data_IF_667878136047
#
_entry.id   IF_667878136047
#
_cell.length_a   1.000
_cell.length_b   1.000
_cell.length_c   1.000
_cell.angle_alpha   90.00
_cell.angle_beta   90.00
_cell.angle_gamma   90.00
#
_symmetry.space_group_name_H-M   'P 1'
#
loop_
_entity.id
_entity.type
_entity.pdbx_description
1 polymer ?
#
# COMPACT_ATOMS: atom_id res chain seq x y z
N UNK A 1 27.33 -2.93 -0.03
CA UNK A 1 26.56 -3.81 0.61
C UNK A 1 25.66 -2.87 1.82
N UNK A 2 24.54 -3.13 1.45
CA UNK A 2 23.93 -2.42 2.73
C UNK A 2 23.57 -3.40 3.56
N UNK A 3 23.41 -2.63 5.28
CA UNK A 3 23.56 -3.27 6.00
C UNK A 3 22.35 -3.97 6.64
N UNK A 4 22.13 -5.36 6.43
CA UNK A 4 20.90 -6.07 6.88
C UNK A 4 20.60 -6.32 8.31
N UNK A 5 21.95 -5.01 9.48
CA UNK A 5 21.35 -5.50 10.97
C UNK A 5 20.36 -4.51 11.33
N UNK A 6 19.94 -3.43 10.57
CA UNK A 6 19.45 -2.23 11.08
C UNK A 6 17.78 -2.76 10.74
N UNK A 7 17.01 -2.42 11.65
CA UNK A 7 15.43 -2.51 11.41
C UNK A 7 14.77 -1.27 12.10
N UNK A 8 13.66 -0.60 11.47
CA UNK A 8 13.14 0.05 11.61
C UNK A 8 12.06 -0.27 12.39
N UNK A 9 11.16 0.60 13.23
CA UNK A 9 9.89 0.33 14.05
C UNK A 9 8.68 0.60 13.11
N UNK A 10 7.81 -0.01 12.98
CA UNK A 10 6.35 0.01 12.29
C UNK A 10 5.56 0.85 12.36
N UNK A 11 4.90 1.75 11.74
CA UNK A 11 3.67 2.42 12.38
C UNK A 11 2.45 1.92 10.52
N UNK A 12 1.69 1.40 11.28
CA UNK A 12 0.58 0.82 10.46
C UNK A 12 -0.53 1.77 10.14
N UNK A 13 -0.88 2.39 9.33
CA UNK A 13 -2.01 2.95 8.83
C UNK A 13 -3.17 2.50 8.36
N UNK A 14 -4.17 2.86 8.75
CA UNK A 14 -5.31 2.98 7.53
C UNK A 14 -5.55 3.86 6.33
N UNK A 15 -5.55 3.35 5.14
CA UNK A 15 -5.46 4.64 3.98
C UNK A 15 -6.63 4.13 3.01
N UNK A 16 -7.55 5.77 2.74
CA UNK A 16 -8.53 5.43 2.00
C UNK A 16 -8.82 6.60 0.98
N UNK A 17 -8.31 6.34 -0.20
CA UNK A 17 -8.04 6.77 -1.32
C UNK A 17 -9.30 6.81 -2.10
N UNK A 18 -10.01 8.11 -2.48
CA UNK A 18 -11.35 7.89 -3.24
C UNK A 18 -11.20 9.48 -4.25
N UNK A 19 -11.10 9.14 -5.89
CA UNK A 19 -11.10 9.48 -6.92
C UNK A 19 -12.47 9.49 -7.72
N UNK A 20 -13.19 10.53 -8.54
CA UNK A 20 -14.21 11.02 -8.79
C UNK A 20 -13.75 10.13 -10.31
N UNK A 21 -14.35 8.74 -11.04
CA UNK A 21 -14.23 8.07 -12.00
C UNK A 21 -13.93 9.25 -13.34
N UNK A 22 -13.10 9.51 -14.45
CA UNK A 22 -13.49 10.51 -14.96
C UNK A 22 -12.99 9.67 -16.99
N UNK A 23 -12.74 8.37 -16.74
CA UNK A 23 -11.73 8.08 -17.47
C UNK A 23 -12.83 7.60 -18.59
N UNK A 24 -13.01 7.44 -20.17
CA UNK A 24 -13.96 6.94 -21.29
C UNK A 24 -13.91 5.45 -21.26
N UNK A 25 -12.82 5.27 -21.01
CA UNK A 25 -12.38 3.56 -21.01
C UNK A 25 -12.39 2.85 -19.31
N UNK A 26 -12.67 1.54 -18.98
CA UNK A 26 -12.71 1.11 -17.58
C UNK A 26 -12.50 -0.22 -18.15
N UNK A 27 -10.65 -0.98 -17.78
CA UNK A 27 -10.61 -1.70 -17.01
C UNK A 27 -10.46 -2.01 -15.67
N UNK A 28 -11.14 -2.71 -14.78
CA UNK A 28 -10.77 -2.76 -13.27
C UNK A 28 -10.04 -4.27 -12.79
N UNK A 29 -9.21 -3.65 -12.22
CA UNK A 29 -8.33 -5.12 -11.59
C UNK A 29 -9.25 -4.86 -10.15
N UNK A 30 -10.05 -6.31 -10.31
CA UNK A 30 -10.66 -6.09 -8.70
C UNK A 30 -12.39 -5.73 -9.04
N UNK A 31 -12.72 -5.04 -8.57
CA UNK A 31 -14.11 -4.93 -8.34
C UNK A 31 -14.79 -3.56 -8.92
N UNK A 32 -15.61 -3.63 -10.06
CA UNK A 32 -16.21 -2.49 -10.52
C UNK A 32 -17.40 -1.80 -9.99
N UNK A 33 -17.14 -0.97 -8.70
CA UNK A 33 -18.26 -0.15 -8.32
C UNK A 33 -19.68 0.61 -9.32
N UNK A 34 -20.36 0.51 -9.45
CA UNK A 34 -21.35 0.81 -10.63
C UNK A 34 -21.91 2.60 -9.66
N UNK A 35 -20.75 3.17 -8.98
CA UNK A 35 -21.00 4.49 -8.37
C UNK A 35 -19.87 5.92 -8.97
N UNK A 36 -19.49 5.35 -9.97
CA UNK A 36 -18.06 6.65 -10.42
C UNK A 36 -17.27 6.63 -10.09
N UNK A 37 -16.93 5.87 -8.76
CA UNK A 37 -15.89 6.19 -7.95
C UNK A 37 -14.68 5.07 -7.90
N UNK A 38 -13.62 5.47 -7.97
CA UNK A 38 -12.31 4.36 -7.65
C UNK A 38 -12.05 4.71 -6.03
N UNK A 39 -11.80 3.41 -5.31
CA UNK A 39 -12.04 3.65 -4.60
C UNK A 39 -10.80 3.02 -3.95
N UNK A 40 -10.23 3.45 -3.24
CA UNK A 40 -8.04 2.36 -2.78
C UNK A 40 -7.99 2.11 -1.42
N UNK A 41 -8.51 1.29 -0.83
CA UNK A 41 -8.17 0.90 0.84
C UNK A 41 -7.24 0.20 1.05
N UNK A 42 -6.58 -0.10 2.23
CA UNK A 42 -5.60 -0.75 2.41
C UNK A 42 -5.02 -0.37 4.32
N UNK A 43 -3.81 -0.87 3.98
CA UNK A 43 -2.91 -0.49 5.21
C UNK A 43 -1.23 0.13 4.32
N UNK A 44 -0.95 1.21 5.10
CA UNK A 44 0.09 2.16 4.59
C UNK A 44 1.18 1.66 5.86
N UNK A 45 2.15 1.45 5.66
CA UNK A 45 3.33 0.60 6.76
C UNK A 45 4.53 1.92 6.59
N UNK A 46 4.65 2.31 7.45
CA UNK A 46 5.59 3.57 7.72
C UNK A 46 7.10 3.14 8.51
N UNK A 47 8.49 3.45 7.93
CA UNK A 47 8.99 3.21 9.32
C UNK A 47 9.35 4.05 9.62
N UNK A 48 9.70 4.67 11.23
CA UNK A 48 9.13 5.41 11.86
C UNK A 48 10.68 6.16 12.09
N UNK A 49 10.63 7.49 11.54
CA UNK A 49 11.98 8.65 11.28
C UNK A 49 13.02 8.44 10.67
N UNK A 50 12.29 7.79 8.78
CA UNK A 50 12.51 7.48 7.83
C UNK A 50 11.92 8.12 7.07
N UNK A 51 11.41 9.45 6.70
CA UNK A 51 10.77 9.64 5.21
C UNK A 51 10.94 9.91 3.96
N UNK A 52 10.47 9.42 3.19
CA UNK A 52 10.68 8.26 1.76
C UNK A 52 9.50 9.67 0.87
N UNK A 53 9.93 9.69 -0.50
CA UNK A 53 9.58 10.10 -1.51
C UNK A 53 8.89 9.19 -2.20
N UNK A 54 9.13 7.49 -1.86
CA UNK A 54 9.16 6.26 -3.00
C UNK A 54 8.25 5.72 -2.03
N UNK A 55 7.01 4.92 -2.41
CA UNK A 55 5.91 4.14 -1.63
C UNK A 55 5.79 2.80 -2.62
N UNK A 56 6.14 1.66 -2.49
CA UNK A 56 5.80 0.77 -2.89
C UNK A 56 4.14 0.02 -2.40
N UNK A 57 3.46 -0.19 -3.74
CA UNK A 57 2.50 -0.71 -4.09
C UNK A 57 2.26 -1.90 -4.19
N UNK A 58 1.97 -3.25 -3.02
CA UNK A 58 1.19 -4.47 -2.89
C UNK A 58 -0.46 -4.41 -3.49
N UNK A 59 -0.42 -4.77 -4.87
CA UNK A 59 -2.03 -4.67 -5.09
C UNK A 59 -2.39 -5.89 -5.40
N UNK A 60 -3.52 -6.56 -4.88
CA UNK A 60 -3.71 -8.13 -5.23
C UNK A 60 -5.78 -8.11 -4.73
N UNK A 61 -6.27 -8.66 -6.16
CA UNK A 61 -7.78 -8.61 -5.57
C UNK A 61 -8.51 -9.45 -4.19
N UNK A 62 -7.34 -10.09 -3.19
CA UNK A 62 -8.05 -10.23 -2.59
C UNK A 62 -7.05 -9.88 -1.05
N UNK A 63 -8.25 -9.09 -0.55
CA UNK A 63 -7.81 -8.41 0.49
C UNK A 63 -6.93 -8.84 1.95
N UNK A 64 -6.29 -9.39 1.63
CA UNK A 64 -4.79 -10.28 2.84
C UNK A 64 -3.60 -10.27 2.29
N UNK A 65 -3.19 -8.71 1.41
CA UNK A 65 -1.83 -8.80 1.66
C UNK A 65 -1.14 -8.39 2.66
N UNK A 66 -1.97 -7.76 3.46
CA UNK A 66 -1.55 -7.16 5.17
C UNK A 66 -0.99 -8.32 5.64
N UNK A 67 -1.77 -9.40 5.59
CA UNK A 67 -1.56 -10.64 6.17
C UNK A 67 -0.13 -11.39 5.88
N UNK A 68 0.39 -11.04 4.68
CA UNK A 68 1.75 -11.68 4.24
C UNK A 68 2.76 -11.09 5.06
N UNK A 69 4.06 -11.75 5.66
CA UNK A 69 5.03 -11.34 6.06
C UNK A 69 5.81 -10.04 5.37
N UNK A 70 5.81 -10.39 4.12
CA UNK A 70 6.67 -9.48 3.07
C UNK A 70 6.47 -8.29 3.01
N UNK A 71 5.49 -7.53 2.79
CA UNK A 71 5.30 -6.14 3.23
C UNK A 71 5.63 -5.46 4.77
N UNK A 72 5.54 -6.24 5.79
CA UNK A 72 5.91 -5.75 6.89
C UNK A 72 7.38 -5.84 6.95
N UNK A 73 7.70 -6.63 6.42
CA UNK A 73 9.00 -6.82 6.43
C UNK A 73 10.05 -5.56 5.57
N UNK A 74 9.54 -5.88 4.56
CA UNK A 74 9.98 -4.49 3.65
C UNK A 74 9.82 -2.93 4.59
N UNK A 75 8.87 -3.08 5.24
CA UNK A 75 8.61 -1.38 6.14
C UNK A 75 10.02 -1.65 7.05
N UNK A 76 9.81 -2.83 7.86
CA UNK A 76 11.51 -3.11 9.10
C UNK A 76 12.54 -2.66 8.14
N UNK A 77 12.90 -2.57 6.98
CA UNK A 77 13.88 -2.15 6.27
C UNK A 77 14.22 -1.22 5.62
N UNK A 78 13.28 -0.36 6.21
CA UNK A 78 12.65 1.07 5.40
C UNK A 78 12.10 1.45 4.17
N UNK A 79 11.47 0.59 3.91
CA UNK A 79 10.84 1.08 2.65
C UNK A 79 9.12 1.51 3.02
N UNK A 80 8.91 2.38 2.18
CA UNK A 80 7.27 2.85 2.06
C UNK A 80 6.35 1.81 1.48
N UNK A 81 5.70 0.91 2.78
CA UNK A 81 4.74 0.37 2.07
C UNK A 81 3.21 0.27 1.75
N UNK A 82 2.24 0.32 0.58
CA UNK A 82 0.73 0.48 0.54
C UNK A 82 0.68 -1.10 0.31
N UNK A 83 -0.88 -1.55 1.16
CA UNK A 83 -1.64 -2.78 0.86
C UNK A 83 -2.40 -2.55 0.70
N UNK A 84 -2.81 -2.65 -0.89
CA UNK A 84 -4.36 -2.53 -1.22
C UNK A 84 -4.93 -3.38 -2.22
#
# INVERSE_FOLDING_TARGET
MADTSIRYEVQPEWVHVKYAETSQFKEVYGFAGNQGVINLEGIRYLPKGRPSDTLLIYMHPASTLQLLPMPRAMAERGVHVLCA
#
